data_IF_632081327359
#
_entry.id   IF_632081327359
#
_cell.length_a   1.000
_cell.length_b   1.000
_cell.length_c   1.000
_cell.angle_alpha   90.00
_cell.angle_beta   90.00
_cell.angle_gamma   90.00
#
_symmetry.space_group_name_H-M   'P 1'
#
loop_
_entity.id
_entity.type
_entity.pdbx_description
1 polymer ?
#
# COMPACT_ATOMS: atom_id res chain seq x y z
N UNK A 1 -90.97 -30.88 13.71
CA UNK A 1 -90.81 -29.39 13.52
C UNK A 1 -90.00 -28.68 14.40
N UNK A 2 -90.43 -28.87 15.77
CA UNK A 2 -89.26 -28.22 17.09
C UNK A 2 -88.36 -28.91 17.27
N UNK A 3 -87.79 -30.23 16.77
CA UNK A 3 -86.37 -30.88 16.69
C UNK A 3 -85.48 -30.21 15.55
N UNK A 4 -86.31 -29.99 14.50
CA UNK A 4 -85.58 -29.14 13.00
C UNK A 4 -84.70 -28.05 13.26
N UNK A 5 -86.16 -27.28 14.05
CA UNK A 5 -85.63 -26.18 14.07
C UNK A 5 -84.23 -25.52 14.92
N UNK A 6 -84.52 -27.08 15.84
CA UNK A 6 -83.24 -26.78 17.16
C UNK A 6 -82.11 -27.22 16.50
N UNK A 7 -82.04 -28.20 15.36
CA UNK A 7 -81.09 -28.75 14.62
C UNK A 7 -80.60 -27.30 13.47
N UNK A 8 -81.58 -27.09 12.99
CA UNK A 8 -81.18 -25.48 11.91
C UNK A 8 -80.33 -24.26 12.54
N UNK A 9 -81.03 -23.90 13.75
CA UNK A 9 -80.17 -23.12 14.96
C UNK A 9 -78.54 -23.40 14.95
N UNK A 10 -78.57 -25.15 15.19
CA UNK A 10 -76.95 -25.32 15.94
C UNK A 10 -76.57 -25.18 14.23
N UNK A 11 -76.61 -25.39 13.50
CA UNK A 11 -75.84 -25.84 12.22
C UNK A 11 -75.98 -24.34 11.74
N UNK A 12 -76.69 -23.37 11.71
CA UNK A 12 -76.46 -21.98 11.71
C UNK A 12 -75.09 -21.38 12.03
N UNK A 13 -75.61 -21.55 13.55
CA UNK A 13 -74.44 -21.29 14.40
C UNK A 13 -72.92 -21.54 14.37
N UNK A 14 -72.94 -22.99 13.64
CA UNK A 14 -71.57 -23.75 13.45
C UNK A 14 -70.74 -23.31 12.20
N UNK A 15 -71.89 -22.55 11.17
CA UNK A 15 -71.66 -21.87 9.48
C UNK A 15 -70.74 -20.80 10.37
N UNK A 16 -71.57 -20.10 11.41
CA UNK A 16 -71.62 -18.49 11.09
C UNK A 16 -69.98 -18.60 11.75
N UNK A 17 -69.70 -19.67 12.68
CA UNK A 17 -68.43 -19.20 13.58
C UNK A 17 -67.14 -20.37 12.63
N UNK A 18 -67.44 -21.02 11.86
CA UNK A 18 -66.27 -21.25 10.46
C UNK A 18 -66.67 -20.28 9.73
N UNK A 19 -67.24 -19.48 9.35
CA UNK A 19 -67.12 -18.32 8.61
C UNK A 19 -66.37 -16.76 8.83
N UNK A 20 -66.34 -16.67 10.12
CA UNK A 20 -65.56 -16.34 11.57
C UNK A 20 -64.47 -16.08 11.33
N UNK A 21 -64.35 -17.39 11.43
CA UNK A 21 -62.40 -17.80 11.75
C UNK A 21 -61.93 -18.22 10.20
N UNK A 22 -63.00 -18.54 9.29
CA UNK A 22 -61.75 -18.22 7.71
C UNK A 22 -61.89 -16.74 7.86
N UNK A 23 -62.61 -15.73 7.68
CA UNK A 23 -62.49 -14.29 7.52
C UNK A 23 -61.12 -13.85 8.49
N UNK A 24 -61.21 -13.87 10.17
CA UNK A 24 -60.32 -14.04 10.94
C UNK A 24 -58.59 -14.42 9.88
N UNK A 25 -59.06 -15.65 9.49
CA UNK A 25 -57.52 -16.12 8.82
C UNK A 25 -56.82 -15.53 7.24
N UNK A 26 -58.19 -15.35 6.83
CA UNK A 26 -58.24 -14.41 5.31
C UNK A 26 -57.23 -13.19 5.57
N UNK A 27 -57.79 -12.12 6.91
CA UNK A 27 -57.72 -11.16 7.58
C UNK A 27 -55.87 -11.54 7.90
N UNK A 28 -55.50 -12.13 8.30
CA UNK A 28 -54.28 -12.41 8.74
C UNK A 28 -52.94 -12.72 8.02
N UNK A 29 -53.30 -13.57 6.79
CA UNK A 29 -52.89 -13.77 5.23
C UNK A 29 -52.84 -12.94 4.43
N UNK A 30 -53.63 -12.09 4.62
CA UNK A 30 -53.27 -11.17 4.27
C UNK A 30 -52.89 -9.67 4.27
N UNK A 31 -52.56 -9.86 5.81
CA UNK A 31 -51.46 -8.46 6.70
C UNK A 31 -50.35 -9.09 6.34
N UNK A 32 -50.22 -10.62 6.63
CA UNK A 32 -48.87 -11.23 6.45
C UNK A 32 -47.94 -10.92 4.81
N UNK A 33 -49.06 -10.78 3.69
CA UNK A 33 -48.88 -10.88 2.56
C UNK A 33 -48.29 -9.56 1.72
N UNK A 34 -48.73 -8.36 2.47
CA UNK A 34 -49.02 -7.01 2.55
C UNK A 34 -47.40 -6.78 2.64
N UNK A 35 -46.94 -7.61 4.93
CA UNK A 35 -45.80 -7.30 5.00
C UNK A 35 -44.67 -8.15 4.50
N UNK A 36 -44.88 -9.13 3.67
CA UNK A 36 -43.27 -9.66 2.71
C UNK A 36 -43.58 -9.27 1.28
N UNK A 37 -44.69 -8.57 0.93
CA UNK A 37 -44.76 -7.34 -0.44
C UNK A 37 -43.48 -5.91 0.12
N UNK A 38 -43.89 -5.69 1.24
CA UNK A 38 -43.33 -4.57 1.74
C UNK A 38 -41.94 -4.89 2.03
N UNK A 39 -41.52 -6.02 2.94
CA UNK A 39 -39.98 -6.72 2.70
C UNK A 39 -39.17 -6.74 1.33
N UNK A 40 -39.96 -7.40 0.78
CA UNK A 40 -39.57 -8.14 -0.77
C UNK A 40 -39.00 -6.71 -1.76
N UNK A 41 -39.86 -5.05 -1.41
CA UNK A 41 -39.48 -4.24 -1.80
C UNK A 41 -38.22 -2.98 -1.37
N UNK A 42 -37.81 -3.78 0.04
CA UNK A 42 -36.89 -3.30 0.80
C UNK A 42 -35.65 -3.91 0.25
N UNK A 43 -35.68 -5.48 0.27
CA UNK A 43 -34.71 -5.92 -0.27
C UNK A 43 -34.36 -6.00 -1.53
N UNK A 44 -34.99 -5.77 -2.17
CA UNK A 44 -34.68 -5.07 -4.03
C UNK A 44 -34.15 -4.08 -4.13
N UNK A 45 -34.22 -3.02 -3.22
CA UNK A 45 -33.77 -1.87 -3.56
C UNK A 45 -32.28 -2.14 -2.85
N UNK A 46 -32.05 -2.65 -1.78
CA UNK A 46 -30.66 -2.95 -0.88
C UNK A 46 -30.18 -3.55 -1.78
N UNK A 47 -30.26 -4.82 -2.71
CA UNK A 47 -30.07 -5.68 -3.66
C UNK A 47 -29.01 -4.53 -4.89
N UNK A 48 -29.99 -3.69 -5.07
CA UNK A 48 -29.49 -2.32 -6.24
C UNK A 48 -28.53 -1.77 -5.94
N UNK A 49 -28.69 -1.04 -4.44
CA UNK A 49 -27.92 0.13 -3.89
C UNK A 49 -26.09 -1.13 -3.68
N UNK A 50 -26.27 -2.04 -3.18
CA UNK A 50 -25.09 -2.96 -3.44
C UNK A 50 -24.33 -3.55 -4.53
N UNK A 51 -25.25 -3.60 -5.42
CA UNK A 51 -24.76 -3.64 -7.04
C UNK A 51 -24.10 -2.75 -7.65
N UNK A 52 -24.48 -1.46 -7.69
CA UNK A 52 -23.84 0.27 -7.61
C UNK A 52 -22.79 0.07 -7.01
N UNK A 53 -22.56 -0.25 -5.68
CA UNK A 53 -21.19 -0.05 -4.86
C UNK A 53 -20.39 -0.86 -5.25
N UNK A 54 -20.74 -2.50 -5.41
CA UNK A 54 -19.51 -3.59 -5.85
C UNK A 54 -19.14 -2.86 -7.32
N UNK A 55 -20.02 -2.40 -8.44
CA UNK A 55 -19.58 -1.65 -9.29
C UNK A 55 -18.30 -0.89 -9.35
N UNK A 56 -19.04 0.43 -8.60
CA UNK A 56 -18.07 0.87 -7.83
C UNK A 56 -16.52 0.88 -7.87
N UNK A 57 -16.28 -0.10 -6.66
CA UNK A 57 -15.34 -0.79 -5.88
C UNK A 57 -14.68 -1.51 -7.19
N UNK A 58 -15.37 -2.07 -7.91
CA UNK A 58 -14.55 -2.66 -9.10
C UNK A 58 -13.96 -1.74 -10.09
N UNK A 59 -14.48 -0.62 -10.28
CA UNK A 59 -14.09 0.87 -10.98
C UNK A 59 -12.27 1.56 -10.31
N UNK A 60 -12.38 1.50 -9.45
CA UNK A 60 -11.26 2.24 -8.29
C UNK A 60 -10.70 0.96 -8.89
N UNK A 61 -10.64 -0.04 -8.20
CA UNK A 61 -9.64 -1.59 -8.36
C UNK A 61 -9.03 -1.03 -9.55
N UNK A 62 -9.50 -0.99 -10.84
CA UNK A 62 -8.99 -1.49 -12.13
C UNK A 62 -7.94 0.23 -12.23
N UNK A 63 -8.24 0.99 -11.54
CA UNK A 63 -7.53 2.55 -11.52
C UNK A 63 -6.34 2.04 -11.24
N UNK A 64 -6.56 1.63 -9.49
CA UNK A 64 -5.57 1.52 -8.37
C UNK A 64 -4.46 0.71 -9.52
N UNK A 65 -5.31 -0.61 -10.10
CA UNK A 65 -4.11 -1.85 -10.82
C UNK A 65 -3.48 -0.95 -11.81
N UNK A 66 -4.03 -0.05 -12.76
CA UNK A 66 -3.26 0.74 -13.65
C UNK A 66 -2.32 1.60 -12.81
N UNK A 67 -2.50 2.22 -11.65
CA UNK A 67 -1.37 3.01 -11.58
C UNK A 67 -0.70 2.64 -10.79
N UNK A 68 -0.72 0.93 -9.73
CA UNK A 68 0.33 0.42 -9.95
C UNK A 68 1.32 -0.26 -10.53
N UNK A 69 1.02 -0.47 -12.25
CA UNK A 69 1.17 -1.07 -13.49
C UNK A 69 2.45 0.14 -13.73
N UNK A 70 1.91 1.57 -13.84
CA UNK A 70 2.69 2.62 -14.20
C UNK A 70 4.01 2.91 -12.84
N UNK A 71 3.37 3.06 -11.67
CA UNK A 71 4.58 2.74 -10.92
C UNK A 71 5.51 1.88 -10.76
N UNK A 72 5.46 0.85 -10.98
CA UNK A 72 6.34 -0.30 -11.33
C UNK A 72 7.19 -0.01 -12.93
N UNK A 73 6.42 0.70 -13.88
CA UNK A 73 7.44 0.66 -15.25
C UNK A 73 8.58 1.54 -14.68
N UNK A 74 7.65 3.02 -13.92
CA UNK A 74 8.60 4.16 -13.23
C UNK A 74 9.89 3.52 -12.73
N UNK A 75 9.63 2.72 -11.75
CA UNK A 75 10.33 2.37 -10.85
C UNK A 75 11.68 1.55 -11.54
N UNK A 76 11.43 0.77 -12.51
CA UNK A 76 11.89 -0.65 -13.16
C UNK A 76 13.53 0.95 -14.01
N UNK A 77 12.76 1.87 -14.30
CA UNK A 77 12.93 2.68 -15.60
C UNK A 77 14.09 3.63 -14.84
N UNK A 78 14.07 3.98 -13.33
CA UNK A 78 14.86 4.77 -12.44
C UNK A 78 15.88 3.59 -11.84
N UNK A 79 15.76 2.08 -11.84
CA UNK A 79 16.93 1.28 -11.27
C UNK A 79 17.40 1.07 -12.45
N UNK A 80 17.42 1.01 -13.85
CA UNK A 80 17.49 1.37 -15.56
C UNK A 80 19.09 2.10 -15.44
N UNK A 81 18.57 3.55 -14.85
CA UNK A 81 18.98 4.90 -15.14
C UNK A 81 20.20 4.14 -14.26
N UNK A 82 19.88 4.17 -12.82
CA UNK A 82 20.82 3.89 -11.90
C UNK A 82 21.86 2.94 -12.20
N UNK A 83 21.62 2.01 -12.32
CA UNK A 83 22.51 1.00 -12.79
C UNK A 83 23.49 1.27 -13.95
N UNK A 84 22.75 1.98 -15.05
CA UNK A 84 24.01 2.62 -15.81
C UNK A 84 24.74 3.52 -15.21
N UNK A 85 24.32 4.83 -14.94
CA UNK A 85 24.78 5.86 -14.10
C UNK A 85 25.97 5.08 -13.12
N UNK A 86 25.58 4.17 -12.41
CA UNK A 86 26.59 3.51 -11.30
C UNK A 86 27.71 2.79 -12.42
N UNK A 87 27.51 2.05 -13.61
CA UNK A 87 28.43 1.64 -14.38
C UNK A 87 29.00 2.55 -15.42
N UNK A 88 28.82 3.61 -15.41
CA UNK A 88 29.42 5.03 -16.71
C UNK A 88 30.40 5.38 -15.42
N UNK A 89 29.74 5.69 -13.84
CA UNK A 89 30.86 6.39 -13.25
C UNK A 89 32.26 5.53 -12.55
N UNK A 90 32.20 3.64 -12.60
CA UNK A 90 33.06 3.25 -12.17
C UNK A 90 34.17 3.32 -13.73
N UNK A 91 33.10 2.87 -14.61
CA UNK A 91 34.52 3.23 -15.61
C UNK A 91 34.88 4.11 -15.74
N UNK A 92 34.97 5.12 -15.48
CA UNK A 92 34.95 6.45 -15.75
C UNK A 92 35.68 7.25 -14.44
N UNK A 93 36.05 6.12 -13.38
CA UNK A 93 36.04 6.72 -12.19
C UNK A 93 37.70 7.86 -11.94
N UNK A 94 38.49 7.03 -12.75
CA UNK A 94 39.80 7.86 -12.78
C UNK A 94 39.66 9.47 -13.33
N UNK A 95 38.78 9.46 -14.20
CA UNK A 95 38.40 10.68 -15.19
C UNK A 95 37.30 11.56 -13.90
N UNK A 96 37.18 11.33 -13.25
CA UNK A 96 36.45 12.00 -11.72
C UNK A 96 37.32 13.00 -10.90
N UNK A 97 36.98 14.22 -10.50
CA UNK A 97 37.88 15.07 -9.81
C UNK A 97 37.84 14.28 -8.26
N UNK A 98 36.87 12.89 -7.62
CA UNK A 98 37.39 12.23 -6.61
C UNK A 98 38.42 11.00 -6.60
N UNK A 99 38.75 11.12 -7.96
CA UNK A 99 40.16 10.18 -8.43
C UNK A 99 41.11 11.11 -7.52
N UNK A 100 41.47 11.99 -8.52
CA UNK A 100 42.72 12.89 -8.09
C UNK A 100 42.70 13.17 -6.67
N UNK A 101 41.41 13.62 -6.25
CA UNK A 101 41.45 13.54 -4.62
C UNK A 101 41.74 12.37 -4.17
N UNK A 102 41.69 11.27 -4.21
CA UNK A 102 41.53 9.94 -3.98
C UNK A 102 43.27 9.29 -3.92
N UNK A 103 43.76 9.99 -5.47
CA UNK A 103 45.35 9.75 -5.62
C UNK A 103 46.26 10.56 -4.46
N UNK A 104 45.66 11.77 -4.58
CA UNK A 104 46.15 12.82 -3.84
C UNK A 104 46.44 12.40 -1.99
N UNK A 105 45.62 11.48 -1.55
CA UNK A 105 45.26 11.00 -0.41
C UNK A 105 46.66 10.19 -0.20
N UNK A 106 45.90 9.24 -0.68
CA UNK A 106 47.31 8.29 -0.82
C UNK A 106 48.95 8.55 -1.09
N UNK A 107 49.45 9.05 -2.10
CA UNK A 107 50.15 9.90 -2.19
C UNK A 107 50.77 10.45 -1.01
N UNK A 108 50.46 11.55 -0.29
CA UNK A 108 50.46 11.77 1.10
C UNK A 108 50.62 10.67 2.30
N UNK A 109 49.94 10.28 2.27
CA UNK A 109 50.25 8.93 3.04
C UNK A 109 51.62 7.92 2.44
N UNK A 110 51.89 7.42 1.75
CA UNK A 110 52.82 6.52 1.26
C UNK A 110 54.49 7.69 1.52
N UNK A 111 54.24 9.32 1.19
CA UNK A 111 55.39 10.46 1.52
C UNK A 111 54.86 10.47 3.32
N UNK A 112 54.04 10.14 4.44
CA UNK A 112 54.68 10.26 5.00
C UNK A 112 55.55 8.72 6.22
N UNK A 113 55.03 7.67 5.23
CA UNK A 113 55.51 6.91 5.79
C UNK A 113 57.29 6.23 5.26
N UNK A 114 57.41 7.37 3.89
CA UNK A 114 59.00 7.94 3.82
C UNK A 114 59.47 8.27 4.74
N UNK A 115 58.88 9.65 4.99
CA UNK A 115 59.23 10.57 6.61
C UNK A 115 59.54 9.77 7.78
N UNK A 116 58.82 8.97 8.13
CA UNK A 116 58.77 8.13 9.05
C UNK A 116 59.62 7.29 9.23
N UNK A 117 60.19 6.65 8.02
CA UNK A 117 61.34 5.26 8.15
C UNK A 117 62.47 6.53 8.03
N UNK A 118 62.60 7.85 7.36
CA UNK A 118 63.71 8.70 7.18
C UNK A 118 64.16 8.96 8.88
N UNK A 119 63.22 9.20 9.61
CA UNK A 119 63.33 9.70 10.70
C UNK A 119 64.05 8.63 12.14
N UNK A 120 63.76 7.39 11.46
CA UNK A 120 63.97 6.05 11.79
C UNK A 120 65.49 5.68 11.91
N UNK A 121 65.63 5.80 10.69
CA UNK A 121 67.07 5.13 9.80
C UNK A 121 68.00 6.20 10.02
N UNK A 122 67.44 7.55 10.25
CA UNK A 122 68.69 8.33 9.98
C UNK A 122 68.49 9.62 10.92
N UNK A 123 68.43 9.55 12.13
CA UNK A 123 68.23 10.91 12.93
C UNK A 123 68.76 12.01 13.15
N UNK A 124 69.91 12.05 12.98
CA UNK A 124 70.55 12.70 12.56
C UNK A 124 70.60 14.15 10.90
N UNK A 125 69.63 13.71 10.27
CA UNK A 125 68.87 13.83 9.65
C UNK A 125 67.87 15.15 9.39
N UNK A 126 67.68 16.11 9.37
CA UNK A 126 66.58 16.90 9.30
C UNK A 126 65.42 16.83 9.04
N UNK A 127 64.33 16.05 9.41
CA UNK A 127 63.39 15.57 8.29
C UNK A 127 62.07 16.96 8.77
N UNK A 128 62.16 17.81 9.96
CA UNK A 128 61.02 18.85 10.08
C UNK A 128 61.14 19.36 8.56
N UNK A 129 62.01 20.17 8.11
CA UNK A 129 62.07 21.02 6.57
C UNK A 129 60.77 20.01 5.83
N UNK A 130 61.30 18.97 5.64
CA UNK A 130 60.58 17.55 4.84
C UNK A 130 58.97 17.48 5.49
N UNK A 131 58.52 17.75 6.30
CA UNK A 131 56.98 17.51 7.46
C UNK A 131 56.53 18.66 6.89
N UNK A 132 57.37 19.91 6.99
CA UNK A 132 56.38 21.19 6.78
C UNK A 132 55.76 21.26 5.50
N UNK A 133 57.15 20.26 4.39
CA UNK A 133 56.54 20.36 2.59
C UNK A 133 55.62 19.39 2.21
N UNK A 134 56.03 18.05 3.11
CA UNK A 134 54.84 17.11 2.84
C UNK A 134 54.18 17.26 3.90
N UNK A 135 52.68 17.80 4.48
CA UNK A 135 51.98 17.41 5.55
C UNK A 135 51.04 16.37 5.43
N UNK A 136 50.86 15.48 6.49
CA UNK A 136 49.84 14.84 6.55
C UNK A 136 48.82 14.66 5.56
N UNK A 137 47.81 13.72 5.16
CA UNK A 137 46.71 13.68 4.24
C UNK A 137 45.63 14.40 5.54
N UNK A 138 45.13 15.37 4.76
CA UNK A 138 43.78 15.48 5.76
C UNK A 138 42.70 14.80 6.20
N UNK A 139 42.21 14.26 6.87
CA UNK A 139 41.33 13.68 6.94
C UNK A 139 39.57 14.13 7.12
N UNK A 140 39.55 14.40 5.63
CA UNK A 140 38.36 14.90 5.37
C UNK A 140 37.64 16.05 6.35
N UNK A 141 37.55 16.88 5.93
CA UNK A 141 36.58 17.72 6.64
C UNK A 141 35.21 17.84 6.01
N UNK A 142 34.60 17.73 7.34
CA UNK A 142 32.94 17.44 7.06
C UNK A 142 32.18 18.80 6.78
N UNK A 143 32.91 19.37 5.52
CA UNK A 143 32.07 20.23 5.25
C UNK A 143 31.33 20.20 3.61
N UNK A 144 30.30 19.57 3.64
CA UNK A 144 29.52 19.32 2.72
C UNK A 144 28.23 19.28 3.59
N UNK A 145 27.57 20.27 4.13
CA UNK A 145 26.09 20.56 4.87
C UNK A 145 25.16 21.06 3.22
#
# INVERSE_FOLDING_TARGET
MEADLKESDSNLLNLTKQLDNANAAQKVATEALEAANIEKRRLLEEAKSQDEEVSGLRKDLAIAEDGRKEAEAGKREVEARLASAKADFVANFHNTEAYTKFVDYFARVGQQEVLTALRNDHPDFDVKSLEARFPPPDAGSEDDS
#
